data_IF_434757609996
#
_entry.id   IF_434757609996
#
_cell.length_a   1.000
_cell.length_b   1.000
_cell.length_c   1.000
_cell.angle_alpha   90.00
_cell.angle_beta   90.00
_cell.angle_gamma   90.00
#
_symmetry.space_group_name_H-M   'P 1'
#
loop_
_entity.id
_entity.type
_entity.pdbx_description
1 polymer ?
#
# COMPACT_ATOMS: atom_id res chain seq x y z
N UNK A 1 8.78 11.37 -8.37
CA UNK A 1 7.62 10.51 -7.10
C UNK A 1 6.18 10.65 -8.32
N UNK A 2 5.58 11.93 -8.16
CA UNK A 2 4.33 12.73 -8.57
C UNK A 2 4.01 11.30 -9.51
N UNK A 3 4.66 12.24 -10.87
CA UNK A 3 4.08 11.39 -12.05
C UNK A 3 4.63 10.07 -12.12
N UNK A 4 5.33 9.68 -11.43
CA UNK A 4 5.72 8.01 -11.38
C UNK A 4 4.66 7.39 -10.37
N UNK A 5 3.99 7.67 -9.76
CA UNK A 5 2.95 7.38 -8.64
C UNK A 5 1.61 7.42 -9.34
N UNK A 6 1.70 8.88 -10.26
CA UNK A 6 0.36 8.83 -10.96
C UNK A 6 -0.21 7.76 -12.41
N UNK A 7 1.38 7.29 -12.89
CA UNK A 7 1.70 6.63 -14.06
C UNK A 7 1.20 4.90 -13.22
N UNK A 8 1.96 4.79 -12.71
CA UNK A 8 2.18 3.13 -12.10
C UNK A 8 0.22 3.33 -11.39
N UNK A 9 -0.19 3.97 -10.73
CA UNK A 9 -1.58 3.80 -10.31
C UNK A 9 -2.66 4.27 -11.60
N UNK A 10 -2.79 4.67 -12.36
CA UNK A 10 -3.63 4.36 -14.24
C UNK A 10 -2.97 3.19 -14.58
N UNK A 11 -1.84 2.49 -14.91
CA UNK A 11 -1.29 1.11 -15.34
C UNK A 11 -2.03 0.20 -14.24
N UNK A 12 -2.17 0.22 -13.13
CA UNK A 12 -2.45 -1.11 -12.08
C UNK A 12 -4.15 -1.01 -12.21
N UNK A 13 -4.46 0.24 -11.75
CA UNK A 13 -5.88 0.47 -11.46
C UNK A 13 -7.10 1.25 -12.69
N UNK A 14 -6.69 1.40 -13.70
CA UNK A 14 -7.35 2.08 -14.62
C UNK A 14 -7.91 3.46 -14.48
N UNK A 15 -8.70 3.68 -15.70
CA UNK A 15 -9.28 5.14 -15.46
C UNK A 15 -10.10 5.42 -14.43
N UNK A 16 -10.77 4.82 -13.31
CA UNK A 16 -11.42 5.08 -12.51
C UNK A 16 -10.67 5.24 -11.14
N UNK A 17 -10.24 5.96 -10.80
CA UNK A 17 -9.37 6.66 -9.69
C UNK A 17 -9.66 7.73 -9.63
N UNK A 18 -10.56 8.04 -7.67
CA UNK A 18 -10.30 9.08 -8.11
C UNK A 18 -8.77 9.69 -7.13
N UNK A 19 -8.27 10.12 -8.25
CA UNK A 19 -6.32 10.61 -7.42
C UNK A 19 -6.74 12.13 -6.72
N UNK A 20 -6.71 11.76 -5.34
CA UNK A 20 -6.55 12.98 -4.47
C UNK A 20 -4.87 13.13 -4.08
N UNK A 21 -4.39 13.90 -5.12
CA UNK A 21 -2.70 13.94 -4.91
C UNK A 21 -2.73 15.05 -3.66
N UNK A 22 -2.44 14.35 -2.36
CA UNK A 22 -2.19 16.06 -1.20
C UNK A 22 -0.76 15.90 -0.75
N UNK A 23 -0.35 17.20 -1.68
CA UNK A 23 1.19 17.26 -1.52
C UNK A 23 1.75 17.87 -0.67
N UNK A 24 1.37 17.80 0.64
CA UNK A 24 1.12 18.67 1.87
C UNK A 24 0.75 18.45 3.10
N UNK A 25 0.62 17.01 3.58
CA UNK A 25 0.34 17.21 5.16
C UNK A 25 1.40 17.13 5.97
N UNK A 26 1.76 17.81 7.13
CA UNK A 26 2.37 17.98 8.17
C UNK A 26 3.01 17.34 8.33
N UNK A 27 2.64 15.67 8.63
CA UNK A 27 2.97 14.64 8.80
C UNK A 27 3.90 13.71 7.98
N UNK A 28 3.80 14.31 6.80
CA UNK A 28 4.31 13.33 5.81
C UNK A 28 4.31 14.64 4.09
N UNK A 29 5.88 15.25 4.92
CA UNK A 29 6.47 16.27 4.54
C UNK A 29 6.67 15.44 2.75
N UNK A 30 6.77 15.91 1.84
CA UNK A 30 7.24 15.66 0.13
C UNK A 30 6.86 13.83 -0.25
N UNK A 31 5.69 13.80 0.17
CA UNK A 31 4.77 12.04 0.15
C UNK A 31 3.65 12.69 -1.05
N UNK A 32 3.53 11.82 -2.32
CA UNK A 32 2.47 12.50 -2.80
C UNK A 32 1.04 10.90 -2.64
N UNK A 33 -0.05 11.01 -2.23
CA UNK A 33 -1.34 10.19 -2.37
C UNK A 33 -1.75 9.55 -3.44
N UNK A 34 -2.61 8.40 -3.35
CA UNK A 34 -3.47 8.26 -4.48
C UNK A 34 -4.77 7.01 -3.01
N UNK A 35 -5.41 7.69 -3.58
CA UNK A 35 -6.64 7.12 -2.88
C UNK A 35 -7.47 6.27 -3.74
N UNK A 36 -7.90 4.94 -3.07
CA UNK A 36 -8.88 4.29 -4.04
C UNK A 36 -10.18 3.63 -3.19
N UNK A 37 -11.36 3.94 -3.62
CA UNK A 37 -12.73 3.69 -2.91
C UNK A 37 -13.35 2.95 -4.05
N UNK A 38 -14.38 2.07 -3.37
CA UNK A 38 -14.95 1.03 -4.63
C UNK A 38 -15.81 -0.30 -3.55
N UNK A 39 -16.67 -0.55 -4.07
CA UNK A 39 -17.67 -1.31 -3.53
C UNK A 39 -17.42 -1.06 -1.71
N UNK A 40 -17.38 -0.38 -1.02
CA UNK A 40 -16.72 -0.19 0.29
C UNK A 40 -15.50 -0.84 0.30
N UNK A 41 -14.59 -1.15 -0.11
CA UNK A 41 -12.81 -1.04 -0.09
C UNK A 41 -12.72 0.20 -0.14
N UNK A 42 -11.54 0.23 0.92
CA UNK A 42 -10.57 1.62 0.76
C UNK A 42 -9.25 1.10 0.70
N UNK A 43 -8.40 1.55 -0.30
CA UNK A 43 -6.87 1.97 -0.44
C UNK A 43 -6.14 2.84 -0.59
N UNK A 44 -5.15 3.02 -0.27
CA UNK A 44 -4.16 3.98 -0.12
C UNK A 44 -2.86 4.12 -0.82
N UNK A 45 -2.27 4.34 -2.10
CA UNK A 45 -0.67 3.93 -2.44
C UNK A 45 -0.46 5.47 -1.79
N UNK A 46 1.12 5.17 -1.01
CA UNK A 46 2.04 6.49 -1.04
C UNK A 46 3.09 6.71 -1.35
N UNK A 47 3.72 7.90 -2.02
CA UNK A 47 5.14 7.47 -2.62
C UNK A 47 5.94 8.67 -2.32
N UNK A 48 7.05 8.39 -1.55
CA UNK A 48 8.40 9.79 -1.08
C UNK A 48 9.42 9.14 -1.78
N UNK A 49 10.01 10.08 -2.03
CA UNK A 49 11.38 9.59 -2.49
C UNK A 49 12.32 8.54 -1.92
N UNK A 50 12.31 8.95 -0.57
CA UNK A 50 12.52 7.18 -0.07
C UNK A 50 11.91 6.52 0.63
N UNK A 51 10.77 6.24 0.42
CA UNK A 51 9.80 5.16 0.76
C UNK A 51 8.58 5.42 -0.17
N UNK A 52 7.90 3.80 -0.35
CA UNK A 52 6.66 3.61 -0.78
C UNK A 52 5.64 2.66 0.33
N UNK A 53 4.03 3.06 0.16
CA UNK A 53 3.45 2.62 1.83
C UNK A 53 2.17 2.38 0.60
N UNK A 54 1.68 0.83 0.88
CA UNK A 54 -0.02 0.00 0.60
C UNK A 54 -0.46 0.27 1.66
N UNK A 55 -1.56 1.15 2.11
CA UNK A 55 -2.96 1.15 3.32
C UNK A 55 -4.20 -0.02 2.81
N UNK A 56 -4.09 -0.55 3.74
CA UNK A 56 -5.82 -0.97 3.10
C UNK A 56 -6.55 -0.32 4.65
N UNK A 57 -7.59 0.48 4.26
CA UNK A 57 -7.94 1.58 5.33
C UNK A 57 -8.48 0.67 6.27
N UNK A 58 -9.33 -0.22 5.89
CA UNK A 58 -10.92 -0.75 6.33
C UNK A 58 -10.31 -1.56 7.28
N UNK A 59 -8.93 -2.01 7.69
CA UNK A 59 -8.26 -3.05 8.44
C UNK A 59 -6.93 -2.25 8.76
N UNK A 60 -7.06 -0.89 8.67
CA UNK A 60 -5.65 -0.22 9.27
C UNK A 60 -4.28 -1.15 8.78
N UNK A 61 -4.26 -1.45 8.22
CA UNK A 61 -2.47 -2.35 7.77
C UNK A 61 -1.74 -1.55 6.60
N UNK A 62 -1.12 -2.02 6.82
CA UNK A 62 0.04 -1.19 6.10
C UNK A 62 1.29 -2.05 5.83
N UNK A 63 2.29 -1.96 4.39
CA UNK A 63 3.02 -2.26 3.94
C UNK A 63 4.30 -1.26 3.65
N UNK A 64 4.79 -0.65 3.86
CA UNK A 64 6.02 0.27 4.03
C UNK A 64 7.19 -0.54 2.93
N UNK A 65 7.78 0.03 2.00
CA UNK A 65 8.72 -0.20 1.34
C UNK A 65 10.17 0.90 0.89
N UNK A 66 11.21 0.67 1.73
CA UNK A 66 12.12 1.78 1.70
C UNK A 66 12.97 1.85 0.12
N UNK A 67 13.21 3.23 0.05
CA UNK A 67 13.84 3.36 -1.65
C UNK A 67 15.52 3.30 -1.29
N UNK A 68 16.76 2.57 -1.26
CA UNK A 68 17.86 2.66 -1.30
C UNK A 68 18.43 3.23 -2.33
N UNK A 69 18.64 4.89 -2.52
CA UNK A 69 19.03 5.30 -3.53
C UNK A 69 17.94 6.44 -4.74
N UNK A 70 18.67 6.28 -5.83
CA UNK A 70 18.05 7.06 -6.53
C UNK A 70 17.29 6.66 -7.81
N UNK A 71 17.36 5.21 -7.99
CA UNK A 71 17.35 4.73 -9.09
C UNK A 71 15.87 4.58 -9.35
N UNK A 72 15.33 5.33 -10.40
CA UNK A 72 13.77 5.56 -10.92
C UNK A 72 12.91 4.09 -10.92
N UNK A 73 13.88 3.06 -11.87
CA UNK A 73 13.33 1.90 -12.23
C UNK A 73 13.13 0.95 -10.75
N UNK A 74 13.94 1.20 -9.80
CA UNK A 74 13.82 0.10 -8.90
C UNK A 74 12.65 0.89 -7.82
N UNK A 75 12.17 2.11 -7.56
CA UNK A 75 11.48 3.04 -6.83
C UNK A 75 9.69 2.52 -8.09
N UNK A 76 9.84 2.42 -8.89
CA UNK A 76 8.84 1.78 -9.57
C UNK A 76 8.28 0.69 -9.49
N UNK A 77 9.47 -0.54 -9.59
CA UNK A 77 8.92 -1.75 -9.45
C UNK A 77 8.39 -1.82 -8.09
N UNK A 78 8.97 -1.27 -6.89
CA UNK A 78 8.04 -1.51 -5.81
C UNK A 78 6.63 -0.78 -5.22
N UNK A 79 6.74 0.27 -5.94
CA UNK A 79 5.30 1.27 -6.11
C UNK A 79 4.19 0.15 -6.79
N UNK A 80 4.70 -0.40 -8.30
CA UNK A 80 3.87 -1.51 -9.09
C UNK A 80 3.74 -2.48 -7.99
N UNK A 81 4.56 -2.88 -7.65
CA UNK A 81 4.39 -4.58 -6.67
C UNK A 81 3.11 -4.20 -5.40
N UNK A 82 3.54 -2.40 -4.49
CA UNK A 82 2.46 -2.36 -3.49
C UNK A 82 1.41 -1.87 -4.55
N UNK A 83 1.24 -1.02 -5.51
CA UNK A 83 0.03 -1.25 -6.08
C UNK A 83 -1.33 -2.33 -7.01
N UNK A 84 -0.32 -3.84 -6.76
CA UNK A 84 -0.94 -4.47 -7.73
C UNK A 84 -1.15 -5.22 -6.40
N UNK A 85 -0.53 -5.31 -5.23
CA UNK A 85 -1.34 -5.55 -3.66
C UNK A 85 -2.92 -5.26 -3.22
N UNK A 86 -2.65 -3.81 -3.08
CA UNK A 86 -3.68 -3.07 -3.36
C UNK A 86 -4.94 -3.23 -4.15
N UNK A 87 -4.72 -3.66 -5.81
CA UNK A 87 -6.05 -3.54 -6.37
C UNK A 87 -6.23 -5.40 -6.45
N UNK A 88 -5.12 -6.43 -5.86
CA UNK A 88 -5.95 -7.77 -5.46
C UNK A 88 -6.99 -7.38 -4.19
N UNK A 89 -6.50 -6.95 -3.12
CA UNK A 89 -7.28 -6.51 -2.16
C UNK A 89 -8.59 -5.78 -2.48
N UNK A 90 -8.87 -4.89 -3.44
CA UNK A 90 -9.90 -3.94 -4.31
C UNK A 90 -10.80 -4.95 -5.14
N UNK A 91 -10.08 -6.40 -5.96
CA UNK A 91 -10.82 -7.55 -5.93
C UNK A 91 -11.73 -8.17 -5.60
N UNK A 92 -10.91 -8.21 -4.13
CA UNK A 92 -11.87 -9.12 -3.12
C UNK A 92 -10.70 -10.12 -2.64
N UNK A 93 -9.41 -10.44 -3.36
CA UNK A 93 -8.75 -11.34 -2.92
C UNK A 93 -7.66 -11.23 -1.75
N UNK A 94 -6.98 -12.48 -1.90
CA UNK A 94 -6.42 -12.49 -0.25
C UNK A 94 -7.05 -12.67 1.28
N UNK A 95 -6.64 -12.97 1.85
CA UNK A 95 -7.23 -13.38 3.22
C UNK A 95 -6.94 -12.21 4.03
N UNK A 96 -8.02 -11.75 5.48
CA UNK A 96 -7.51 -10.96 6.39
C UNK A 96 -7.49 -11.78 7.97
N UNK A 97 -6.32 -12.25 8.58
CA UNK A 97 -6.45 -13.03 9.94
C UNK A 97 -6.76 -12.08 11.01
N UNK A 98 -6.83 -12.02 11.60
CA UNK A 98 -7.67 -11.40 13.19
C UNK A 98 -6.55 -12.39 14.44
N UNK A 99 -5.05 -11.69 14.63
CA UNK A 99 -4.15 -12.36 15.50
C UNK A 99 -4.41 -11.91 17.12
N UNK A 100 -4.81 -12.55 17.96
CA UNK A 100 -5.21 -12.21 19.38
C UNK A 100 -4.02 -11.07 19.67
N UNK A 101 -4.13 -10.20 20.32
CA UNK A 101 -3.29 -9.25 21.26
C UNK A 101 -2.90 -9.90 22.35
N UNK A 102 -1.71 -9.42 22.96
CA UNK A 102 -0.91 -10.25 23.90
C UNK A 102 -1.74 -9.69 25.12
N UNK A 103 -2.05 -8.57 25.00
CA UNK A 103 -3.30 -8.12 26.13
C UNK A 103 -4.42 -7.56 26.02
N UNK A 104 -5.06 -9.03 26.45
CA UNK A 104 -6.57 -9.37 26.85
C UNK A 104 -7.76 -8.19 26.62
N UNK A 105 -7.52 -7.00 27.25
CA UNK A 105 -8.02 -5.25 26.57
C UNK A 105 -8.29 -5.03 25.27
N UNK A 106 -7.07 -5.22 24.56
CA UNK A 106 -6.84 -5.13 23.49
C UNK A 106 -7.65 -5.76 22.38
N UNK A 107 -7.63 -4.75 21.43
CA UNK A 107 -8.48 -5.64 19.97
C UNK A 107 -7.57 -6.24 19.07
N UNK A 108 -7.96 -7.35 18.43
CA UNK A 108 -7.12 -8.20 17.71
C UNK A 108 -6.31 -7.36 16.68
N UNK A 109 -5.23 -7.91 16.41
CA UNK A 109 -4.55 -7.47 15.43
C UNK A 109 -4.64 -7.63 13.81
N UNK A 110 -5.18 -6.75 12.82
CA UNK A 110 -5.66 -7.28 11.77
C UNK A 110 -4.05 -7.82 10.89
N UNK A 111 -4.22 -8.67 10.13
CA UNK A 111 -3.33 -9.03 8.91
C UNK A 111 -4.17 -9.66 7.67
N UNK A 112 -3.09 -8.58 6.57
CA UNK A 112 -3.83 -9.32 5.37
C UNK A 112 -2.60 -9.78 4.24
N UNK A 113 -2.91 -11.30 3.98
CA UNK A 113 -2.22 -11.92 3.18
C UNK A 113 -2.80 -12.02 1.60
N UNK A 114 -1.75 -12.02 0.78
CA UNK A 114 -2.39 -12.64 -0.63
C UNK A 114 -1.30 -12.55 -1.34
N UNK A 115 -1.26 -13.91 -2.24
CA UNK A 115 -0.51 -14.36 -2.54
C UNK A 115 -0.65 -13.71 -4.17
N UNK A 116 0.47 -13.22 -5.15
CA UNK A 116 0.48 -12.44 -6.23
C UNK A 116 1.63 -13.16 -6.96
N UNK A 117 1.33 -13.91 -8.18
CA UNK A 117 2.37 -14.25 -8.86
C UNK A 117 3.32 -15.60 -8.14
N UNK A 118 2.81 -15.68 -7.17
CA UNK A 118 3.55 -17.28 -6.36
C UNK A 118 3.99 -16.54 -5.57
N UNK A 119 4.21 -15.21 -4.86
CA UNK A 119 5.01 -14.50 -3.85
C UNK A 119 3.60 -13.96 -2.75
N UNK A 120 4.25 -14.57 -1.58
CA UNK A 120 3.27 -14.27 -0.27
C UNK A 120 3.36 -13.09 0.10
N UNK A 121 2.56 -11.83 0.14
CA UNK A 121 2.39 -10.63 0.49
C UNK A 121 1.69 -10.17 1.96
N UNK A 122 2.23 -9.30 2.90
CA UNK A 122 1.43 -9.62 4.62
C UNK A 122 1.70 -8.38 4.37
N UNK A 123 0.44 -7.67 4.98
CA UNK A 123 0.12 -6.28 5.84
C UNK A 123 -0.06 -6.01 6.86
N UNK A 124 0.28 -5.51 7.95
CA UNK A 124 0.04 -5.67 8.82
C UNK A 124 0.37 -4.22 9.24
N UNK A 125 0.09 -3.91 11.14
CA UNK A 125 -0.38 -2.15 11.49
C UNK A 125 0.68 -2.01 11.57
N UNK A 126 2.31 -2.35 11.38
CA UNK A 126 3.82 -1.66 11.06
C UNK A 126 4.42 -2.42 10.36
N UNK A 127 3.54 -3.04 9.13
CA UNK A 127 4.56 -3.94 7.88
C UNK A 127 5.57 -3.69 7.38
N UNK A 128 6.72 -3.94 7.15
CA UNK A 128 8.18 -3.59 6.65
C UNK A 128 8.33 -4.86 5.78
N UNK A 129 8.27 -4.29 4.54
CA UNK A 129 9.06 -5.70 3.53
C UNK A 129 10.53 -4.98 3.32
N UNK A 130 11.66 -5.94 3.64
CA UNK A 130 12.95 -6.09 3.12
C UNK A 130 13.05 -6.55 2.34
N UNK A 131 13.66 -6.18 0.56
CA UNK A 131 13.59 -7.21 -0.43
C UNK A 131 14.80 -7.86 0.02
N UNK A 132 14.48 -9.53 -0.46
CA UNK A 132 15.31 -10.82 -0.26
C UNK A 132 16.60 -10.74 -1.11
#
# INVERSE_FOLDING_TARGET
MNALLLRVAGDVFGDRVSIEAEGNSPSMPHAYVVRRREGGRNAVLVASHEWSEAHIVDFRVTCTVFHYGDDEMEKESALRALAVVLRAYMAGQGQVEHRPSLLWWRPDVPRYTVTIDGFEWRLGRHGWVTPI
#
